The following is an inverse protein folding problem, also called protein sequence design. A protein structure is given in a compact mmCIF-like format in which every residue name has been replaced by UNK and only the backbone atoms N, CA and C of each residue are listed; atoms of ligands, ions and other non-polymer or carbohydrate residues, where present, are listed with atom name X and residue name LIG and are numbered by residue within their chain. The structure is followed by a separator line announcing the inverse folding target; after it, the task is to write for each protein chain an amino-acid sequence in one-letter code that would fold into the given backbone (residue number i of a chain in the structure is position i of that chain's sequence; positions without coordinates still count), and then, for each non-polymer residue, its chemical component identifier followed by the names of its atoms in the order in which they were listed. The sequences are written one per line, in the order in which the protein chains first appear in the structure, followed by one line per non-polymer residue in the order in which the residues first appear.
data_IF_552175899644
#
_entry.id   IF_552175899644
#
_cell.length_a   1.000
_cell.length_b   1.000
_cell.length_c   1.000
_cell.angle_alpha   90.00
_cell.angle_beta   90.00
_cell.angle_gamma   90.00
#
_symmetry.space_group_name_H-M   'P 1'
#
loop_
_entity.id
_entity.type
_entity.pdbx_description
1 polymer ?
#
# COMPACT_ATOMS: atom_id res chain seq x y z
N UNK A 1 8.12 -18.54 -3.59
CA UNK A 1 8.09 -17.26 -3.48
C UNK A 1 8.48 -16.57 -4.21
N UNK A 2 8.04 -16.40 -5.58
CA UNK A 2 9.03 -15.62 -6.56
C UNK A 2 9.98 -14.04 -5.74
N UNK A 3 10.93 -14.20 -6.01
CA UNK A 3 12.18 -13.10 -5.18
C UNK A 3 11.79 -11.69 -5.96
N UNK A 4 11.59 -10.77 -4.94
CA UNK A 4 11.60 -9.63 -4.96
C UNK A 4 13.02 -8.91 -5.75
N UNK A 5 12.72 -8.11 -6.60
CA UNK A 5 13.63 -7.23 -7.28
C UNK A 5 14.09 -6.35 -6.50
N UNK A 6 15.14 -6.14 -5.55
CA UNK A 6 15.34 -5.25 -4.05
C UNK A 6 15.99 -3.71 -5.05
N UNK A 7 15.41 -2.70 -4.63
CA UNK A 7 16.64 -1.51 -5.49
C UNK A 7 17.14 -1.02 -4.18
N UNK A 8 18.05 0.12 -4.88
CA UNK A 8 19.26 0.28 -3.42
C UNK A 8 18.57 1.33 -2.73
N UNK A 9 18.81 0.76 -1.01
CA UNK A 9 17.80 1.19 -0.04
C UNK A 9 16.73 0.21 0.44
N UNK A 10 16.52 -0.90 -0.37
CA UNK A 10 15.73 -2.23 0.10
C UNK A 10 14.59 -1.68 -0.32
N UNK A 11 14.05 -0.79 -0.92
CA UNK A 11 12.58 -0.39 -1.95
C UNK A 11 12.72 -1.29 -2.68
N UNK A 12 11.19 -1.81 -3.20
CA UNK A 12 10.59 -2.61 -3.60
C UNK A 12 9.58 -1.47 -4.99
N UNK A 13 9.58 -1.97 -6.26
CA UNK A 13 8.63 -1.50 -7.10
C UNK A 13 7.68 -2.31 -7.54
N UNK A 14 6.01 -2.26 -7.31
CA UNK A 14 4.88 -2.87 -7.37
C UNK A 14 4.21 -2.25 -8.59
N UNK A 15 4.09 -2.64 -9.38
CA UNK A 15 2.91 -1.93 -10.04
C UNK A 15 3.19 -0.93 -10.87
N UNK A 16 4.74 -0.77 -11.08
CA UNK A 16 5.15 0.63 -11.21
C UNK A 16 5.07 1.69 -10.12
N UNK A 17 4.64 1.57 -8.99
CA UNK A 17 5.09 2.73 -7.85
C UNK A 17 6.09 2.40 -7.29
N UNK A 18 6.80 2.79 -6.39
CA UNK A 18 7.92 2.84 -5.39
C UNK A 18 7.41 2.23 -4.16
N UNK A 19 7.82 1.16 -3.28
CA UNK A 19 7.41 0.78 -1.77
C UNK A 19 8.34 1.46 -1.40
N UNK A 20 8.21 2.17 -0.45
CA UNK A 20 9.63 2.44 0.63
C UNK A 20 9.26 1.62 1.80
N UNK A 21 10.18 1.41 2.53
CA UNK A 21 10.57 0.68 3.58
C UNK A 21 9.31 -1.02 3.51
N UNK A 22 9.43 -1.33 2.74
CA UNK A 22 8.74 -2.39 2.52
C UNK A 22 8.97 -3.33 3.58
N UNK A 23 10.06 -3.93 3.99
CA UNK A 23 9.76 -4.93 5.22
C UNK A 23 9.02 -4.32 6.21
N UNK A 24 8.47 -3.16 6.39
CA UNK A 24 7.94 -3.08 7.56
C UNK A 24 6.74 -3.67 7.96
N UNK A 25 6.28 -4.46 8.81
CA UNK A 25 5.50 -5.21 9.65
C UNK A 25 4.23 -4.00 9.93
N UNK A 26 3.46 -4.49 9.18
CA UNK A 26 1.70 -3.48 9.00
C UNK A 26 0.78 -4.37 9.82
N UNK A 27 0.81 -5.59 9.43
CA UNK A 27 -0.42 -6.51 10.19
C UNK A 27 0.79 -7.68 11.49
N UNK A 28 0.91 -7.12 12.78
CA UNK A 28 1.84 -7.95 13.53
C UNK A 28 1.61 -9.40 13.74
N UNK A 29 0.39 -9.50 13.95
CA UNK A 29 -0.58 -10.94 14.37
C UNK A 29 -0.52 -11.49 13.06
N UNK A 30 -0.78 -11.49 11.84
CA UNK A 30 -0.17 -12.45 10.66
C UNK A 30 1.56 -12.49 10.01
N UNK A 31 2.32 -11.56 10.92
CA UNK A 31 3.69 -11.59 10.09
C UNK A 31 3.60 -10.49 8.94
N UNK A 32 2.35 -10.44 7.98
CA UNK A 32 2.43 -9.50 6.79
C UNK A 32 3.11 -7.95 6.81
N UNK A 33 3.67 -8.02 6.00
CA UNK A 33 4.95 -6.60 5.67
C UNK A 33 3.97 -5.59 4.56
N UNK A 34 4.55 -4.65 4.89
CA UNK A 34 3.81 -3.15 3.61
C UNK A 34 4.27 -3.96 2.28
N UNK A 35 4.94 -4.57 1.64
CA UNK A 35 5.15 -5.29 0.28
C UNK A 35 3.55 -5.79 0.02
N UNK A 36 3.53 -6.95 1.17
CA UNK A 36 2.45 -7.84 0.88
C UNK A 36 1.34 -7.24 0.37
N UNK A 37 1.19 -6.20 1.45
CA UNK A 37 0.07 -5.61 1.04
C UNK A 37 -0.17 -4.44 0.09
N UNK A 38 0.67 -4.10 -0.60
CA UNK A 38 1.01 -3.92 -2.37
C UNK A 38 0.65 -4.41 -2.86
N UNK A 39 1.46 -6.32 -2.89
CA UNK A 39 1.22 -7.14 -4.01
C UNK A 39 -0.12 -7.58 -3.62
N UNK A 40 -1.01 -7.62 -2.84
CA UNK A 40 -1.85 -8.10 -2.51
C UNK A 40 -3.58 -6.77 -3.28
N UNK A 41 -2.99 -5.43 -3.52
CA UNK A 41 -3.66 -4.48 -3.92
C UNK A 41 -3.45 -4.62 -5.76
N UNK A 42 -2.17 -5.26 -6.09
CA UNK A 42 -1.63 -5.23 -7.25
C UNK A 42 -2.45 -6.35 -7.78
N UNK A 43 -2.49 -7.74 -7.11
CA UNK A 43 -2.90 -8.78 -7.37
C UNK A 43 -4.71 -8.92 -7.77
N UNK A 44 -5.63 -7.72 -6.54
CA UNK A 44 -6.90 -7.87 -6.35
C UNK A 44 -7.18 -6.50 -7.56
N UNK A 45 -6.71 -5.76 -7.97
CA UNK A 45 -6.94 -4.37 -8.71
C UNK A 45 -8.13 -4.89 -9.37
N UNK A 46 -8.04 -5.69 -10.79
CA UNK A 46 -9.43 -5.40 -11.33
C UNK A 46 -10.83 -5.67 -10.33
N UNK A 47 -11.25 -7.00 -9.91
CA UNK A 47 -12.46 -6.76 -8.94
C UNK A 47 -12.31 -6.02 -7.74
N UNK A 48 -11.45 -5.07 -7.61
CA UNK A 48 -11.73 -3.92 -6.54
C UNK A 48 -12.12 -2.41 -7.64
N UNK A 49 -11.35 -2.23 -8.53
CA UNK A 49 -11.44 -1.61 -9.37
C UNK A 49 -13.06 -1.60 -10.59
N UNK A 50 -13.44 -2.85 -10.49
CA UNK A 50 -14.83 -2.97 -11.21
C UNK A 50 -16.16 -2.49 -10.04
N UNK A 51 -15.77 -2.50 -8.88
CA UNK A 51 -16.82 -2.01 -7.71
C UNK A 51 -16.34 -0.51 -7.35
N UNK A 52 -15.15 -0.29 -7.19
CA UNK A 52 -14.47 1.04 -6.37
C UNK A 52 -14.43 2.58 -7.82
N UNK A 53 -14.08 2.12 -8.81
CA UNK A 53 -13.46 3.32 -9.53
C UNK A 53 -14.48 4.40 -9.77
N UNK A 54 -13.82 5.29 -10.09
CA UNK A 54 -14.79 6.92 -10.44
C UNK A 54 -15.67 6.97 -8.95
N UNK A 55 -15.57 6.49 -7.71
CA UNK A 55 -16.28 6.49 -6.40
C UNK A 55 -15.28 7.88 -5.80
N UNK A 56 -15.57 8.50 -5.08
CA UNK A 56 -14.94 9.59 -4.00
C UNK A 56 -14.61 8.30 -3.22
N UNK A 57 -12.79 8.35 -2.58
CA UNK A 57 -12.53 7.19 -1.34
C UNK A 57 -12.11 8.28 -0.40
N UNK A 58 -12.33 7.59 0.63
CA UNK A 58 -11.87 8.30 2.06
C UNK A 58 -11.04 6.91 2.51
N UNK A 59 -9.75 7.43 2.72
CA UNK A 59 -8.80 6.53 3.23
C UNK A 59 -8.06 6.66 4.55
N UNK A 60 -8.45 4.87 5.33
CA UNK A 60 -8.02 4.83 6.80
C UNK A 60 -6.43 4.38 6.60
N UNK A 61 -5.69 5.39 7.09
CA UNK A 61 -4.26 5.21 7.14
C UNK A 61 -3.68 4.81 8.39
N UNK A 62 -2.92 4.16 8.59
CA UNK A 62 -2.18 3.79 9.73
C UNK A 62 -0.75 3.66 9.28
N UNK A 63 0.22 5.07 9.87
CA UNK A 63 1.29 5.22 9.12
C UNK A 63 2.43 4.32 9.81
N UNK A 64 2.25 3.54 11.52
CA UNK A 64 3.06 3.04 12.32
C UNK A 64 2.52 1.32 12.13
N UNK A 65 1.76 1.05 11.38
CA UNK A 65 1.10 -0.28 11.35
C UNK A 65 -0.57 -0.33 12.12
N UNK A 66 -1.37 -1.41 12.18
CA UNK A 66 -2.58 -1.57 12.52
C UNK A 66 -3.15 -1.26 13.83
N UNK A 67 -2.09 -1.69 14.61
CA UNK A 67 -2.27 -1.39 15.90
C UNK A 67 -1.40 0.19 16.67
N UNK A 68 -1.45 1.21 15.54
CA UNK A 68 -0.65 2.77 16.04
C UNK A 68 -2.23 2.95 15.57
N UNK A 69 -1.82 4.52 15.67
CA UNK A 69 -2.98 5.68 15.82
C UNK A 69 -3.55 5.77 14.17
N UNK A 70 -5.03 5.24 13.82
CA UNK A 70 -5.59 5.59 12.72
C UNK A 70 -5.76 6.81 12.31
N UNK A 71 -5.60 7.62 11.04
CA UNK A 71 -6.70 8.42 10.61
C UNK A 71 -7.19 8.79 9.42
N UNK A 72 -8.58 9.04 9.04
CA UNK A 72 -9.07 9.22 8.13
C UNK A 72 -8.68 10.71 6.72
N UNK A 73 -8.68 10.42 5.61
CA UNK A 73 -7.53 11.52 4.73
C UNK A 73 -8.59 10.99 3.68
N UNK A 74 -9.38 12.32 3.57
CA UNK A 74 -10.57 12.65 2.51
C UNK A 74 -9.80 13.09 1.03
N UNK A 75 -9.17 14.07 1.48
CA UNK A 75 -8.92 15.36 0.76
C UNK A 75 -6.80 14.46 -0.03
N UNK A 76 -7.05 15.02 -1.11
CA UNK A 76 -5.47 14.77 -1.79
C UNK A 76 -4.36 15.42 -1.01
N UNK A 77 -3.40 14.65 -0.94
CA UNK A 77 -2.28 15.60 -0.13
C UNK A 77 -1.15 15.59 -0.61
N UNK A 78 -0.71 16.63 -0.66
CA UNK A 78 1.32 16.97 -1.31
C UNK A 78 1.74 15.70 -1.42
N UNK A 79 1.99 15.09 -2.88
CA UNK A 79 3.05 14.26 -3.30
C UNK A 79 2.25 12.97 -3.57
N UNK A 80 1.19 13.51 -3.90
CA UNK A 80 -0.07 12.27 -5.00
C UNK A 80 0.40 12.24 -6.23
N UNK A 81 0.01 10.95 -6.97
CA UNK A 81 0.76 11.12 -8.19
C UNK A 81 -0.41 12.04 -8.86
N UNK A 82 -0.41 12.67 -10.46
CA UNK A 82 -0.78 12.80 -11.49
C UNK A 82 -1.83 11.74 -11.55
N UNK A 83 -3.37 12.42 -11.89
CA UNK A 83 -4.35 10.77 -12.21
C UNK A 83 -4.42 10.63 -13.76
#
# INVERSE_FOLDING_TARGET
MPRSDTGPNGATTVAGVVISSPGRLIFPDCGHRKEDFARYHAAMAEPILAEMANRPLAFLRHPDGVEGEGFFQRHPAKGWPEA
#
